data_IF_826811027118
#
_entry.id   IF_826811027118
#
_cell.length_a   1.000
_cell.length_b   1.000
_cell.length_c   1.000
_cell.angle_alpha   90.00
_cell.angle_beta   90.00
_cell.angle_gamma   90.00
#
_symmetry.space_group_name_H-M   'P 1'
#
loop_
_entity.id
_entity.type
_entity.pdbx_description
1 polymer ?
#
# COMPACT_ATOMS: atom_id res chain seq x y z
N UNK A 1 20.79 4.26 -66.83
CA UNK A 1 21.16 3.91 -65.57
C UNK A 1 20.07 4.45 -64.67
N UNK A 2 19.76 3.22 -64.05
CA UNK A 2 18.52 3.63 -63.12
C UNK A 2 19.39 3.95 -61.29
N UNK A 3 19.18 4.81 -60.67
CA UNK A 3 19.30 4.67 -59.39
C UNK A 3 18.41 4.37 -58.53
N UNK A 4 17.88 3.76 -57.97
CA UNK A 4 16.77 2.98 -56.71
C UNK A 4 17.57 3.81 -55.42
N UNK A 5 17.13 5.08 -55.10
CA UNK A 5 17.61 5.67 -53.30
C UNK A 5 16.57 4.49 -52.73
N UNK A 6 17.83 3.78 -51.76
CA UNK A 6 17.05 3.13 -50.60
C UNK A 6 17.08 4.52 -49.94
N UNK A 7 15.93 4.72 -48.98
CA UNK A 7 15.53 5.31 -47.98
C UNK A 7 15.62 4.37 -46.40
N UNK A 8 16.88 4.00 -45.79
CA UNK A 8 17.15 3.45 -44.70
C UNK A 8 15.85 3.81 -43.56
N UNK A 9 14.95 3.30 -43.30
CA UNK A 9 14.08 3.95 -42.00
C UNK A 9 15.13 3.24 -40.94
N UNK A 10 15.30 4.09 -39.68
CA UNK A 10 15.96 3.71 -38.74
C UNK A 10 14.79 3.64 -37.51
N UNK A 11 14.63 2.73 -37.26
CA UNK A 11 13.78 2.04 -36.30
C UNK A 11 14.39 2.16 -34.95
N UNK A 12 14.27 3.32 -34.14
CA UNK A 12 15.10 3.47 -32.65
C UNK A 12 13.65 2.41 -31.66
N UNK A 13 14.25 1.52 -31.76
CA UNK A 13 13.77 0.35 -30.51
C UNK A 13 14.33 0.97 -29.04
N UNK A 14 13.25 2.17 -28.52
CA UNK A 14 13.67 2.49 -27.09
C UNK A 14 13.30 0.80 -26.14
N UNK A 15 14.06 0.45 -25.82
CA UNK A 15 13.96 -0.37 -25.12
C UNK A 15 13.71 0.43 -23.49
N UNK A 16 12.12 0.15 -23.14
CA UNK A 16 11.67 0.67 -21.70
C UNK A 16 12.32 -0.57 -21.00
N UNK A 17 13.88 0.10 -20.29
CA UNK A 17 13.97 -0.86 -19.36
C UNK A 17 12.82 -0.56 -17.80
N UNK A 18 12.50 -1.82 -17.66
CA UNK A 18 11.44 -1.94 -16.62
C UNK A 18 11.84 -1.14 -15.14
N UNK A 19 11.39 -0.47 -14.97
CA UNK A 19 12.31 0.25 -13.58
C UNK A 19 11.83 -0.92 -12.51
N UNK A 20 12.67 -1.20 -11.60
CA UNK A 20 12.64 -2.06 -10.44
C UNK A 20 11.91 -1.57 -9.29
N UNK A 21 11.42 -2.54 -8.53
CA UNK A 21 10.66 -2.46 -7.48
C UNK A 21 10.41 -3.55 -6.53
N UNK A 22 10.25 -3.13 -5.27
CA UNK A 22 9.59 -4.23 -4.19
C UNK A 22 8.18 -4.24 -4.73
N UNK A 23 7.61 -5.12 -4.02
CA UNK A 23 6.06 -5.95 -4.22
C UNK A 23 5.65 -6.46 -2.98
N UNK A 24 4.46 -5.72 -2.68
CA UNK A 24 4.33 -6.34 -1.22
C UNK A 24 3.18 -7.33 -2.13
N UNK A 25 3.75 -8.27 -0.70
CA UNK A 25 2.63 -9.81 -0.96
C UNK A 25 1.71 -9.87 -0.11
N UNK A 26 0.65 -9.66 0.19
CA UNK A 26 -0.50 -10.06 1.31
C UNK A 26 -1.06 -11.80 1.11
N UNK A 27 -0.86 -12.13 2.22
CA UNK A 27 -0.86 -13.29 2.48
C UNK A 27 -1.72 -13.61 3.93
N UNK A 28 -2.10 -14.87 3.74
CA UNK A 28 -3.31 -14.93 5.14
C UNK A 28 -2.29 -16.85 5.30
N UNK A 29 -1.68 -16.70 6.58
CA UNK A 29 -0.85 -17.75 6.72
C UNK A 29 0.44 -17.99 5.70
N UNK A 30 0.26 -19.34 5.41
CA UNK A 30 0.89 -19.47 4.17
C UNK A 30 0.27 -19.31 2.40
N UNK A 31 -0.82 -18.73 2.84
CA UNK A 31 -1.27 -18.56 1.17
C UNK A 31 -1.45 -17.21 0.51
N UNK A 32 -1.57 -16.76 -0.08
CA UNK A 32 -1.40 -15.23 -1.23
C UNK A 32 -3.10 -15.26 -0.73
N UNK A 33 -3.18 -14.32 -0.60
CA UNK A 33 -5.04 -13.35 -0.57
C UNK A 33 -5.25 -13.38 -2.04
N UNK A 34 -6.21 -14.13 -1.99
CA UNK A 34 -7.54 -13.70 -3.13
C UNK A 34 -8.51 -13.66 -2.20
N UNK A 35 -9.43 -12.55 -3.44
CA UNK A 35 -10.44 -11.59 -3.16
C UNK A 35 -11.48 -12.93 -3.08
N UNK A 36 -12.56 -13.05 -2.41
CA UNK A 36 -13.55 -13.65 -1.97
C UNK A 36 -13.12 -15.73 -2.07
N UNK A 37 -12.47 -15.24 -1.46
CA UNK A 37 -11.68 -16.83 -1.02
C UNK A 37 -11.75 -17.00 0.83
N UNK A 38 -12.29 -18.42 1.15
CA UNK A 38 -12.59 -18.31 2.14
C UNK A 38 -11.23 -19.05 3.09
N UNK A 39 -10.44 -18.39 3.74
CA UNK A 39 -9.62 -18.92 4.57
C UNK A 39 -9.97 -19.53 6.07
N UNK A 40 -9.17 -20.25 6.70
CA UNK A 40 -9.36 -21.08 7.82
C UNK A 40 -10.77 -21.91 7.39
N UNK A 41 -11.63 -21.20 8.68
CA UNK A 41 -13.00 -22.42 8.17
C UNK A 41 -14.54 -21.24 7.61
N UNK A 42 -13.88 -19.96 7.79
CA UNK A 42 -15.19 -18.58 7.54
C UNK A 42 -14.54 -17.38 7.19
N UNK A 43 -13.51 -17.33 7.41
CA UNK A 43 -12.79 -15.96 6.64
C UNK A 43 -12.67 -15.29 5.18
N UNK A 44 -13.05 -14.29 5.23
CA UNK A 44 -13.26 -13.58 3.52
C UNK A 44 -13.13 -12.74 3.49
N UNK A 45 -12.24 -12.23 2.46
CA UNK A 45 -12.27 -10.86 2.74
C UNK A 45 -12.87 -10.67 0.51
N UNK A 46 -13.56 -8.94 1.03
CA UNK A 46 -14.07 -9.03 -0.19
C UNK A 46 -13.31 -7.58 -0.54
N UNK A 47 -12.68 -6.80 0.13
CA UNK A 47 -12.00 -5.72 -0.14
C UNK A 47 -10.85 -5.67 0.39
N UNK A 48 -9.18 -5.07 -0.15
CA UNK A 48 -8.95 -4.73 1.00
C UNK A 48 -7.67 -3.91 -0.16
N UNK A 49 -7.85 -2.64 0.67
CA UNK A 49 -7.12 -1.40 0.07
C UNK A 49 -6.42 -0.71 1.19
N UNK A 50 -5.10 0.04 0.79
CA UNK A 50 -4.42 0.88 1.58
C UNK A 50 -3.96 1.79 0.89
N UNK A 51 -3.35 2.84 1.56
CA UNK A 51 -2.47 4.03 1.66
C UNK A 51 -0.78 3.39 1.82
N UNK A 52 -0.15 4.01 1.01
CA UNK A 52 2.05 4.13 1.76
C UNK A 52 2.31 5.35 0.99
N UNK A 53 2.72 6.37 1.97
CA UNK A 53 2.73 7.37 1.42
C UNK A 53 4.34 7.66 2.04
N UNK A 54 4.94 8.81 2.20
CA UNK A 54 6.68 8.97 2.71
C UNK A 54 7.35 8.48 2.77
N UNK A 55 7.53 7.68 1.55
CA UNK A 55 8.44 6.14 0.95
C UNK A 55 9.63 6.69 0.74
N UNK A 56 10.55 6.09 1.78
CA UNK A 56 12.18 6.54 1.94
C UNK A 56 12.87 5.13 2.03
N UNK A 57 14.11 5.00 0.71
CA UNK A 57 14.95 4.01 0.93
C UNK A 57 16.66 4.45 1.53
N UNK A 58 16.23 3.80 2.71
CA UNK A 58 17.48 4.09 3.81
C UNK A 58 18.54 3.15 3.84
N UNK A 59 19.47 3.94 3.64
CA UNK A 59 21.15 3.28 3.87
C UNK A 59 21.27 3.59 5.27
N UNK A 60 21.55 2.13 5.79
CA UNK A 60 21.65 2.58 7.44
C UNK A 60 23.59 2.46 7.29
N UNK A 61 24.18 1.76 6.67
CA UNK A 61 25.72 1.85 7.08
C UNK A 61 26.04 3.04 6.54
N UNK A 62 26.10 3.89 5.23
CA UNK A 62 25.87 5.34 5.09
C UNK A 62 25.29 6.15 5.78
N UNK A 63 24.20 5.58 6.45
CA UNK A 63 23.56 7.08 6.60
C UNK A 63 22.51 8.02 6.11
N UNK A 64 22.18 7.37 4.78
CA UNK A 64 21.59 7.77 3.83
C UNK A 64 20.33 7.45 3.48
N UNK A 65 19.45 8.51 2.79
CA UNK A 65 18.14 8.42 2.29
C UNK A 65 18.09 8.95 1.00
N UNK A 66 16.57 8.10 0.23
CA UNK A 66 16.32 8.72 -0.87
C UNK A 66 14.86 8.47 -0.55
N UNK A 67 14.17 9.81 -1.19
CA UNK A 67 12.55 10.35 -0.53
C UNK A 67 11.61 10.04 -2.16
N UNK A 68 11.07 8.56 -2.31
CA UNK A 68 10.19 8.63 -3.53
C UNK A 68 9.52 10.13 -3.62
N UNK A 69 9.61 10.32 -5.27
CA UNK A 69 8.84 11.57 -5.84
C UNK A 69 7.24 11.77 -5.75
N UNK A 70 6.45 10.04 -5.69
CA UNK A 70 5.42 9.95 -5.20
C UNK A 70 4.77 10.15 -4.06
N UNK A 71 3.84 11.15 -3.87
CA UNK A 71 3.33 11.54 -2.71
C UNK A 71 2.67 10.30 -1.72
N UNK A 72 2.01 9.46 -2.49
CA UNK A 72 1.20 8.33 -2.01
C UNK A 72 1.31 7.40 -3.33
N UNK A 73 0.67 5.76 -2.66
CA UNK A 73 0.68 5.11 -3.32
C UNK A 73 -0.73 4.21 -3.00
N UNK A 74 -1.64 3.87 -4.12
CA UNK A 74 -2.91 3.65 -3.49
C UNK A 74 -2.74 1.87 -3.63
N UNK A 75 -2.48 0.87 -2.42
CA UNK A 75 -2.85 -0.49 -2.97
C UNK A 75 -3.46 -1.17 -2.93
N UNK A 76 -4.01 -1.37 -4.01
CA UNK A 76 -5.64 -2.28 -4.35
C UNK A 76 -5.11 -3.95 -4.40
N UNK A 77 -5.64 -4.83 -3.82
CA UNK A 77 -5.25 -6.06 -3.70
C UNK A 77 -5.83 -6.79 -4.90
N UNK A 78 -7.19 -6.02 -5.46
CA UNK A 78 -7.81 -6.55 -6.96
C UNK A 78 -6.96 -6.02 -8.07
N UNK A 79 -5.91 -5.54 -7.73
CA UNK A 79 -4.98 -5.01 -9.01
C UNK A 79 -3.70 -4.98 -8.92
N UNK A 80 -2.85 -6.08 -8.89
CA UNK A 80 -1.32 -6.42 -8.38
C UNK A 80 -0.18 -5.67 -9.16
N UNK A 81 -0.49 -4.61 -9.99
CA UNK A 81 0.50 -3.52 -10.65
C UNK A 81 0.69 -2.81 -9.25
N UNK A 82 -0.67 -2.63 -8.60
CA UNK A 82 -0.73 -1.64 -7.57
C UNK A 82 0.57 -1.89 -6.32
N UNK A 83 0.52 -2.90 -6.36
CA UNK A 83 1.04 -3.74 -5.01
C UNK A 83 2.72 -3.36 -5.41
N UNK A 84 3.24 -2.61 -5.81
CA UNK A 84 4.65 -2.20 -6.10
C UNK A 84 5.04 -1.44 -6.18
N UNK A 85 5.85 -1.03 -5.29
CA UNK A 85 7.02 0.49 -4.99
C UNK A 85 8.07 0.58 -5.79
N UNK A 86 8.01 1.35 -6.33
CA UNK A 86 9.21 1.45 -7.82
C UNK A 86 10.69 1.95 -6.95
N UNK A 87 11.65 1.34 -6.71
CA UNK A 87 12.95 1.50 -6.16
C UNK A 87 13.39 2.45 -7.44
N UNK A 88 14.79 3.03 -6.46
CA UNK A 88 15.50 4.17 -7.08
C UNK A 88 16.23 3.13 -7.99
N UNK A 89 17.23 3.76 -9.28
CA UNK A 89 17.74 2.44 -10.43
C UNK A 89 19.57 2.78 -9.67
N UNK A 90 19.93 3.74 -9.06
CA UNK A 90 21.48 3.68 -8.17
C UNK A 90 21.64 4.55 -6.93
N UNK A 91 20.71 3.72 -6.51
CA UNK A 91 21.15 4.01 -5.08
C UNK A 91 20.71 2.82 -4.00
N UNK A 92 22.00 2.16 -3.33
CA UNK A 92 21.65 0.97 -2.11
C UNK A 92 20.72 1.34 -1.28
N UNK A 93 19.98 0.51 -1.24
CA UNK A 93 19.44 0.72 0.30
C UNK A 93 19.03 -0.70 1.74
N UNK A 94 19.37 -0.77 2.72
CA UNK A 94 19.04 -1.73 3.26
C UNK A 94 17.98 -1.31 4.05
N UNK A 95 17.07 -0.47 4.01
CA UNK A 95 15.50 -0.54 5.09
C UNK A 95 14.75 0.30 3.56
N UNK A 96 13.62 -0.39 3.79
CA UNK A 96 12.13 0.17 3.53
C UNK A 96 11.81 1.44 4.36
N UNK A 97 11.33 1.98 4.36
CA UNK A 97 10.93 3.37 5.67
C UNK A 97 9.78 3.80 4.54
N UNK A 98 8.29 3.57 5.70
CA UNK A 98 6.87 4.17 4.53
C UNK A 98 6.02 5.05 5.72
N UNK A 99 4.88 5.60 5.45
CA UNK A 99 3.80 5.80 6.37
C UNK A 99 2.95 4.97 5.76
N UNK A 100 2.17 4.29 6.28
CA UNK A 100 1.05 3.12 6.10
C UNK A 100 -0.05 4.15 6.47
N UNK A 101 -0.87 4.93 5.36
CA UNK A 101 -1.34 5.49 5.26
C UNK A 101 -1.50 7.17 5.06
N UNK A 102 -1.93 8.05 5.27
CA UNK A 102 -1.64 9.64 4.78
C UNK A 102 -1.22 10.48 6.16
N UNK A 103 -0.49 10.70 6.29
CA UNK A 103 0.56 11.87 7.32
C UNK A 103 -0.91 13.22 7.73
N UNK A 104 -0.80 13.71 8.79
CA UNK A 104 -1.93 14.43 9.14
C UNK A 104 -1.20 16.01 7.92
N UNK A 105 -0.39 16.68 7.73
CA UNK A 105 -0.15 17.44 6.55
C UNK A 105 -0.87 17.04 5.17
N UNK A 106 -0.66 16.35 4.77
CA UNK A 106 -1.65 16.04 3.45
C UNK A 106 -2.59 16.15 3.43
N UNK A 107 -3.62 15.11 5.02
CA UNK A 107 -4.71 14.80 5.07
C UNK A 107 -5.35 16.03 5.32
N UNK A 108 -4.75 17.25 5.48
CA UNK A 108 -4.95 18.22 5.71
C UNK A 108 -5.53 19.25 4.81
N UNK A 109 -4.67 18.92 3.94
CA UNK A 109 -4.69 19.46 2.10
C UNK A 109 -5.95 19.47 1.93
N UNK A 110 -7.30 18.60 2.24
CA UNK A 110 -8.35 18.37 2.22
C UNK A 110 -8.02 16.53 0.36
N UNK A 111 -9.28 16.42 -0.44
CA UNK A 111 -9.08 15.67 -1.54
C UNK A 111 -7.85 16.60 -2.24
N UNK A 112 -7.10 15.32 -2.60
CA UNK A 112 -6.08 15.83 -3.83
C UNK A 112 -6.98 14.50 -5.18
N UNK A 113 -5.97 14.83 -6.06
CA UNK A 113 -5.66 13.98 -7.09
C UNK A 113 -4.95 12.82 -7.50
N UNK A 114 -4.49 11.83 -8.67
CA UNK A 114 -3.95 10.75 -8.70
C UNK A 114 -4.13 9.45 -7.42
N UNK A 115 -3.89 8.72 -7.15
CA UNK A 115 -3.58 7.91 -6.30
C UNK A 115 -4.83 8.24 -5.09
N UNK A 116 -5.09 9.56 -4.71
CA UNK A 116 -5.35 10.69 -3.46
C UNK A 116 -6.87 11.10 -3.73
N UNK A 117 -7.01 10.69 -5.59
CA UNK A 117 -8.46 10.59 -5.59
C UNK A 117 -9.71 10.27 -5.04
N UNK A 118 -10.87 11.02 -4.66
CA UNK A 118 -11.78 10.75 -4.26
C UNK A 118 -12.84 9.41 -4.93
N UNK A 119 -12.56 9.38 -5.95
CA UNK A 119 -13.14 8.46 -7.05
C UNK A 119 -12.55 7.41 -6.48
N UNK A 120 -11.34 6.75 -5.58
CA UNK A 120 -11.00 5.55 -5.45
C UNK A 120 -11.53 4.81 -4.00
N UNK A 121 -12.75 5.68 -3.16
CA UNK A 121 -13.60 5.41 -2.71
C UNK A 121 -13.00 5.50 -1.19
N UNK A 122 -11.83 6.33 -0.45
CA UNK A 122 -10.97 6.22 0.04
C UNK A 122 -10.61 7.18 0.72
N UNK A 123 -11.51 8.03 0.77
CA UNK A 123 -11.65 9.35 1.34
C UNK A 123 -13.30 9.56 1.86
N UNK A 124 -13.32 9.62 3.47
CA UNK A 124 -14.81 9.65 4.10
C UNK A 124 -14.94 11.79 3.98
N UNK A 125 -16.17 11.60 2.96
CA UNK A 125 -16.87 13.07 2.43
C UNK A 125 -17.45 13.68 3.94
N UNK A 126 -17.96 12.96 4.89
CA UNK A 126 -18.83 13.40 6.11
C UNK A 126 -17.88 13.99 7.36
N UNK A 127 -16.70 13.79 7.46
CA UNK A 127 -15.45 13.64 8.23
C UNK A 127 -14.08 14.29 7.87
N UNK A 128 -14.42 14.16 6.54
CA UNK A 128 -13.52 14.94 5.71
C UNK A 128 -12.62 14.26 5.83
N UNK A 129 -11.57 13.39 5.75
CA UNK A 129 -10.17 13.15 5.11
C UNK A 129 -9.75 11.03 4.93
N UNK A 130 -8.61 10.87 4.54
CA UNK A 130 -8.16 9.77 3.90
C UNK A 130 -8.68 8.73 4.90
N UNK A 131 -9.29 7.54 4.16
CA UNK A 131 -9.09 5.93 4.76
C UNK A 131 -7.85 5.52 4.74
N UNK A 132 -7.01 5.42 5.65
CA UNK A 132 -5.67 4.86 5.83
C UNK A 132 -5.56 3.36 4.97
N UNK A 133 -6.51 2.68 5.10
CA UNK A 133 -6.33 1.69 5.63
C UNK A 133 -8.10 0.75 5.34
N UNK A 134 -8.48 0.30 3.82
CA UNK A 134 -9.80 -0.21 4.31
C UNK A 134 -10.13 -1.67 3.88
N UNK A 135 -10.72 -2.71 4.54
CA UNK A 135 -10.68 -4.05 4.29
C UNK A 135 -11.87 -4.57 4.89
N UNK A 136 -12.68 -4.84 4.00
CA UNK A 136 -14.00 -5.84 3.93
C UNK A 136 -14.26 -6.92 3.69
N UNK A 137 -15.27 -7.85 4.40
CA UNK A 137 -14.89 -8.97 4.16
C UNK A 137 -16.80 -9.94 5.06
N UNK A 138 -16.65 -11.16 5.07
CA UNK A 138 -16.88 -11.87 6.21
C UNK A 138 -16.36 -12.81 7.10
N UNK A 139 -17.04 -13.09 8.28
CA UNK A 139 -16.31 -14.10 8.94
C UNK A 139 -17.64 -14.97 9.09
N UNK A 140 -17.95 -15.61 7.99
CA UNK A 140 -19.11 -17.01 8.00
C UNK A 140 -20.34 -16.05 7.55
N UNK A 141 -21.02 -16.13 8.17
CA UNK A 141 -22.85 -15.12 7.67
C UNK A 141 -22.44 -13.72 8.30
N UNK A 142 -21.64 -13.05 9.08
CA UNK A 142 -21.37 -12.05 9.76
C UNK A 142 -20.53 -11.25 8.89
N UNK A 143 -21.04 -10.09 8.42
CA UNK A 143 -19.90 -9.59 7.51
C UNK A 143 -19.37 -8.38 8.47
N UNK A 144 -17.89 -7.93 8.15
CA UNK A 144 -17.01 -6.87 8.69
C UNK A 144 -16.41 -5.88 7.85
N UNK A 145 -16.46 -4.71 8.09
CA UNK A 145 -16.12 -3.66 7.59
C UNK A 145 -14.81 -2.82 8.63
N UNK A 146 -13.57 -2.55 7.98
CA UNK A 146 -12.26 -2.06 8.80
C UNK A 146 -11.99 -0.24 7.67
N UNK A 147 -12.66 0.35 8.34
CA UNK A 147 -12.49 1.61 7.30
C UNK A 147 -11.30 2.25 8.33
N UNK A 148 -10.39 2.24 8.26
CA UNK A 148 -9.37 2.83 9.39
C UNK A 148 -8.65 4.35 8.37
N UNK A 149 -8.88 5.34 9.33
CA UNK A 149 -8.57 6.81 8.62
C UNK A 149 -8.46 7.44 10.29
N UNK A 150 -8.44 8.70 10.04
CA UNK A 150 -8.24 9.50 11.17
C UNK A 150 -6.43 9.92 10.90
N UNK A 151 -6.36 11.66 10.69
CA UNK A 151 -5.17 12.06 10.52
C UNK A 151 -5.03 13.17 11.80
N UNK A 152 -5.68 13.47 12.83
CA UNK A 152 -5.89 14.74 13.87
C UNK A 152 -6.00 13.95 15.20
N UNK A 153 -4.84 14.40 16.31
CA UNK A 153 -5.29 13.82 17.67
C UNK A 153 -6.30 13.97 18.37
N UNK A 154 -6.89 13.23 18.43
CA UNK A 154 -6.35 11.91 19.38
C UNK A 154 -6.20 10.58 18.87
N UNK A 155 -6.89 10.75 17.40
CA UNK A 155 -7.61 9.76 16.63
C UNK A 155 -6.12 9.35 15.49
N UNK A 156 -5.17 9.79 15.37
CA UNK A 156 -4.36 9.71 14.45
C UNK A 156 -4.16 8.27 13.92
N UNK A 157 -4.93 7.80 13.03
CA UNK A 157 -4.49 5.92 12.20
C UNK A 157 -3.38 5.90 11.69
N UNK A 158 -2.51 6.88 11.04
CA UNK A 158 -1.71 6.91 10.25
C UNK A 158 -0.22 6.09 11.04
N UNK A 159 0.43 5.04 10.46
CA UNK A 159 1.48 4.17 11.19
C UNK A 159 2.85 4.04 10.46
N UNK A 160 4.09 4.66 10.98
CA UNK A 160 5.19 3.94 10.46
C UNK A 160 5.95 2.75 10.32
N UNK A 161 6.25 2.82 9.02
CA UNK A 161 6.86 0.92 8.80
C UNK A 161 8.30 1.61 8.75
N UNK A 162 9.36 0.55 9.48
CA UNK A 162 10.53 0.77 9.01
C UNK A 162 11.05 -0.45 8.67
N UNK A 163 11.80 -0.95 7.90
CA UNK A 163 11.99 -3.01 7.75
C UNK A 163 13.27 -3.03 7.13
N UNK A 164 14.17 -3.65 7.28
CA UNK A 164 15.03 -4.22 6.38
C UNK A 164 15.06 -4.63 5.65
N UNK A 165 15.17 -4.65 4.13
CA UNK A 165 15.05 -5.10 2.56
C UNK A 165 15.84 -6.08 2.24
N UNK A 166 16.33 -7.65 2.37
CA UNK A 166 16.92 -8.23 1.89
C UNK A 166 16.35 -8.97 0.36
N UNK A 167 14.97 -8.39 0.05
CA UNK A 167 14.94 -9.08 -1.29
C UNK A 167 13.48 -7.65 -1.86
N UNK A 168 13.38 -8.28 -3.29
CA UNK A 168 12.02 -7.35 -4.01
C UNK A 168 10.91 -7.72 -3.40
N UNK A 169 10.27 -8.84 -2.50
CA UNK A 169 9.50 -8.95 -1.89
C UNK A 169 9.33 -8.44 -0.25
N UNK A 170 8.13 -7.77 -0.17
CA UNK A 170 7.59 -7.51 1.31
C UNK A 170 5.96 -8.54 1.93
N UNK A 171 6.67 -8.89 2.02
CA UNK A 171 5.53 -9.72 2.97
C UNK A 171 4.74 -8.85 3.64
N UNK A 172 3.04 -9.22 3.62
CA UNK A 172 2.08 -9.16 4.27
C UNK A 172 1.20 -9.64 5.04
N UNK A 173 1.47 -9.76 5.88
CA UNK A 173 0.59 -10.78 6.74
C UNK A 173 -0.43 -10.67 7.67
N UNK A 174 -1.82 -11.31 6.75
CA UNK A 174 -3.15 -10.39 7.63
C UNK A 174 -3.67 -10.97 8.37
N UNK A 175 -3.16 -12.76 8.80
CA UNK A 175 -4.15 -13.69 9.49
C UNK A 175 -4.29 -12.96 10.88
N UNK A 176 -3.21 -12.04 11.17
CA UNK A 176 -3.53 -11.50 12.80
C UNK A 176 -5.28 -10.84 13.10
N UNK A 177 -5.62 -10.35 11.99
CA UNK A 177 -6.99 -9.69 11.52
C UNK A 177 -8.15 -10.57 12.25
N UNK A 178 -7.95 -11.53 12.27
CA UNK A 178 -8.77 -13.14 12.01
C UNK A 178 -9.82 -13.13 13.61
N UNK A 179 -8.17 -12.83 14.55
CA UNK A 179 -8.91 -12.47 16.23
C UNK A 179 -9.49 -10.98 16.22
N UNK A 180 -10.00 -10.24 15.79
CA UNK A 180 -10.68 -9.09 15.93
C UNK A 180 -12.18 -9.10 16.18
N UNK A 181 -12.93 -9.39 16.95
CA UNK A 181 -13.71 -9.46 17.66
C UNK A 181 -14.72 -8.00 16.85
N UNK A 182 -14.10 -6.86 16.82
CA UNK A 182 -15.31 -5.24 16.61
C UNK A 182 -15.38 -5.63 15.25
N UNK A 183 -16.63 -5.66 14.48
CA UNK A 183 -17.06 -6.43 13.12
C UNK A 183 -16.65 -4.53 12.51
N UNK A 184 -17.37 -3.71 12.93
CA UNK A 184 -17.55 -2.61 12.58
C UNK A 184 -16.63 -1.63 12.58
N UNK A 185 -15.87 -0.62 12.36
CA UNK A 185 -14.77 0.66 12.67
C UNK A 185 -14.93 1.61 11.23
N UNK A 186 -15.78 2.38 11.34
CA UNK A 186 -15.73 3.49 9.62
C UNK A 186 -15.32 4.60 10.50
N UNK A 187 -14.90 5.02 11.36
CA UNK A 187 -14.65 6.51 11.67
C UNK A 187 -13.20 6.30 12.31
N UNK A 188 -12.73 7.51 12.52
CA UNK A 188 -11.51 7.54 13.69
C UNK A 188 -12.36 7.17 15.16
N UNK A 189 -11.17 6.22 15.71
CA UNK A 189 -11.29 6.06 16.95
C UNK A 189 -10.13 5.47 17.87
N UNK A 190 -10.13 4.60 18.66
CA UNK A 190 -8.99 4.12 19.67
C UNK A 190 -9.10 2.73 18.85
N UNK A 191 -10.48 2.17 18.44
CA UNK A 191 -9.80 0.98 17.74
C UNK A 191 -9.46 0.76 16.45
N UNK A 192 -9.40 1.95 15.92
CA UNK A 192 -9.05 2.22 14.42
C UNK A 192 -7.59 2.48 14.46
N UNK A 193 -6.92 2.95 15.48
CA UNK A 193 -5.55 3.26 15.52
C UNK A 193 -5.01 1.99 16.01
N UNK A 194 -5.44 1.62 17.12
CA UNK A 194 -5.44 0.04 17.50
C UNK A 194 -5.09 -1.13 16.44
N UNK A 195 -6.10 -1.30 15.47
CA UNK A 195 -6.32 -2.04 14.35
C UNK A 195 -4.97 -1.51 13.73
N UNK A 196 -4.88 -0.43 13.13
CA UNK A 196 -4.14 0.17 12.29
C UNK A 196 -2.59 -0.24 12.56
N UNK A 197 -2.37 -0.59 13.51
CA UNK A 197 -0.98 -0.80 14.67
C UNK A 197 -0.93 -2.35 14.47
N UNK A 198 -2.07 -3.08 14.80
CA UNK A 198 -1.56 -4.50 14.15
C UNK A 198 -1.64 -4.83 12.80
N UNK A 199 -2.16 -3.92 11.96
CA UNK A 199 -2.05 -4.19 10.28
C UNK A 199 -0.50 -3.38 9.95
N UNK A 200 0.13 -2.66 10.79
CA UNK A 200 1.17 -2.27 10.37
C UNK A 200 2.62 -3.16 10.47
N UNK A 201 2.17 -4.16 12.23
CA UNK A 201 2.78 -4.92 12.64
C UNK A 201 3.08 -6.00 12.01
N UNK A 202 1.81 -6.28 10.72
CA UNK A 202 1.90 -7.49 9.63
C UNK A 202 3.08 -7.52 8.42
N UNK A 203 3.30 -5.86 8.41
CA UNK A 203 4.42 -6.28 7.85
C UNK A 203 5.50 -6.98 8.21
N UNK A 204 6.47 -7.69 7.48
CA UNK A 204 7.74 -8.28 7.58
C UNK A 204 8.76 -8.52 6.96
N UNK A 205 9.96 -8.42 7.39
CA UNK A 205 11.28 -8.76 6.20
C UNK A 205 11.38 -10.27 6.22
N UNK A 206 11.70 -10.86 5.13
CA UNK A 206 12.46 -11.67 4.72
C UNK A 206 13.92 -12.03 5.01
#
# INVERSE_FOLDING_TARGET
MRSIAYIATYLVMISCMAQDSITIVPSWGAEKIELNHTYGNSFSFSKIRFYISNVSFYNEELNEDYLSKKQAYLMDISNVQTLKIPTPDSFHFTHLRFTLGIDSNTNSQGALSEDLDPIHGMYWTWQSGYINTKIEGSRGDEKFTYHLGGYSFPYNASQEVMLPVSSKILPFQLQAIGSIDQLNIMRPSNEAIYLSEKIAQSFTSK
#
